data_IF_430523569960
#
_entry.id   IF_430523569960
#
_cell.length_a   1.000
_cell.length_b   1.000
_cell.length_c   1.000
_cell.angle_alpha   90.00
_cell.angle_beta   90.00
_cell.angle_gamma   90.00
#
_symmetry.space_group_name_H-M   'P 1'
#
loop_
_entity.id
_entity.type
_entity.pdbx_description
1 polymer ?
#
# COMPACT_ATOMS: atom_id res chain seq x y z
N UNK A 1 8.78 10.80 20.67
CA UNK A 1 8.62 10.81 18.86
C UNK A 1 9.12 11.63 18.35
N UNK A 2 9.28 12.70 18.61
CA UNK A 2 9.77 14.26 17.84
C UNK A 2 11.52 13.75 17.48
N UNK A 3 12.32 13.08 17.77
CA UNK A 3 13.82 12.78 17.76
C UNK A 3 13.80 11.93 17.07
N UNK A 4 13.26 11.06 16.37
CA UNK A 4 13.64 9.78 15.85
C UNK A 4 13.30 11.03 13.70
N UNK A 5 12.82 11.48 14.00
CA UNK A 5 12.65 12.39 12.78
C UNK A 5 13.84 13.78 12.50
N UNK A 6 14.32 13.92 13.50
CA UNK A 6 15.48 14.97 13.74
C UNK A 6 16.35 14.89 13.30
N UNK A 7 17.12 12.96 13.14
CA UNK A 7 18.25 13.00 12.27
C UNK A 7 18.13 11.99 11.09
N UNK A 8 17.68 12.59 10.08
CA UNK A 8 17.87 12.64 8.25
C UNK A 8 18.92 12.54 8.15
N UNK A 9 19.86 11.28 8.62
CA UNK A 9 21.34 10.91 8.54
C UNK A 9 20.78 10.55 6.96
N UNK A 10 22.52 10.56 6.08
CA UNK A 10 22.75 10.84 4.71
C UNK A 10 22.33 9.56 4.29
N UNK A 11 22.62 7.91 5.14
CA UNK A 11 21.81 6.81 5.15
C UNK A 11 20.78 6.68 5.17
N UNK A 12 20.11 6.77 6.33
CA UNK A 12 18.23 7.30 6.40
C UNK A 12 17.48 8.05 4.60
N UNK A 13 18.62 8.96 4.40
CA UNK A 13 17.89 9.49 3.00
C UNK A 13 18.22 8.56 1.59
N UNK A 14 19.28 8.29 1.81
CA UNK A 14 18.98 7.03 0.83
C UNK A 14 18.28 6.03 0.66
N UNK A 15 18.11 5.34 1.75
CA UNK A 15 17.46 4.14 1.60
C UNK A 15 16.02 4.54 1.31
N UNK A 16 15.14 6.10 2.46
CA UNK A 16 13.80 6.56 1.52
C UNK A 16 14.12 6.88 0.51
N UNK A 17 15.04 6.91 -0.09
CA UNK A 17 15.05 7.28 -2.14
C UNK A 17 14.78 5.98 -2.87
N UNK A 18 15.90 4.73 -2.05
CA UNK A 18 15.43 3.72 -2.84
C UNK A 18 14.50 2.55 -2.76
N UNK A 19 13.56 2.97 -1.22
CA UNK A 19 12.22 2.36 -1.34
C UNK A 19 11.31 3.27 -2.14
N UNK A 20 11.07 4.64 -2.15
CA UNK A 20 10.72 5.32 -2.57
C UNK A 20 10.39 4.88 -4.47
N UNK A 21 11.29 4.46 -4.76
CA UNK A 21 11.84 4.57 -6.60
C UNK A 21 11.14 2.85 -6.88
N UNK A 22 11.46 2.28 -6.01
CA UNK A 22 11.25 0.72 -5.82
C UNK A 22 9.78 0.87 -5.89
N UNK A 23 9.21 1.24 -4.54
CA UNK A 23 7.27 1.35 -4.29
C UNK A 23 6.68 1.89 -5.43
N UNK A 24 7.47 2.99 -6.24
CA UNK A 24 6.89 3.61 -6.88
C UNK A 24 6.44 3.12 -8.48
N UNK A 25 7.87 2.14 -8.60
CA UNK A 25 7.98 1.76 -9.72
C UNK A 25 7.08 0.19 -9.79
N UNK A 26 7.21 -0.36 -8.71
CA UNK A 26 5.83 -1.69 -8.50
C UNK A 26 4.36 -0.88 -8.57
N UNK A 27 4.29 0.12 -7.62
CA UNK A 27 2.68 0.71 -7.89
C UNK A 27 2.52 1.29 -9.48
N UNK A 28 3.55 1.86 -10.44
CA UNK A 28 2.92 1.73 -11.70
C UNK A 28 3.04 0.88 -12.86
N UNK A 29 3.18 -0.37 -11.74
CA UNK A 29 3.28 -1.90 -12.81
C UNK A 29 1.83 -2.46 -12.44
N UNK A 30 1.81 -2.34 -11.27
CA UNK A 30 0.63 -3.35 -10.44
C UNK A 30 -0.46 -2.63 -10.11
N UNK A 31 -0.70 -1.13 -10.35
CA UNK A 31 -1.78 -0.09 -9.52
C UNK A 31 -2.14 0.20 -8.54
N UNK A 32 -1.00 -0.64 -7.08
CA UNK A 32 -1.58 -0.73 -5.91
C UNK A 32 -1.08 0.22 -5.25
N UNK A 33 -0.91 1.34 -5.33
CA UNK A 33 -1.00 2.63 -4.86
C UNK A 33 0.85 2.48 -4.31
N UNK A 34 1.07 1.81 -4.19
CA UNK A 34 2.51 2.06 -2.90
C UNK A 34 2.64 1.66 -1.92
N UNK A 35 1.31 1.72 -1.18
CA UNK A 35 1.18 1.34 0.38
C UNK A 35 1.50 -0.01 0.72
N UNK A 36 1.18 -1.42 -0.06
CA UNK A 36 1.61 -2.31 0.60
C UNK A 36 3.00 -2.92 0.39
N UNK A 37 4.01 -2.13 -0.15
CA UNK A 37 5.25 -1.82 -0.54
C UNK A 37 6.05 -1.00 1.10
N UNK A 38 5.17 0.45 0.70
CA UNK A 38 5.91 1.31 1.33
C UNK A 38 6.16 0.72 3.22
N UNK A 39 4.71 0.36 3.45
CA UNK A 39 4.66 0.68 4.97
C UNK A 39 5.60 -1.11 5.39
N UNK A 40 6.05 -2.18 4.66
CA UNK A 40 6.85 -3.23 5.38
C UNK A 40 8.10 -2.73 4.84
N UNK A 41 8.44 -1.97 4.11
CA UNK A 41 9.75 -1.22 3.72
C UNK A 41 10.34 -0.62 4.89
N UNK A 42 9.71 0.83 5.30
CA UNK A 42 9.30 1.61 6.19
C UNK A 42 9.39 1.06 7.68
N UNK A 43 9.02 -0.44 8.19
CA UNK A 43 8.99 -1.20 8.87
C UNK A 43 9.92 -1.74 9.01
N UNK A 44 10.74 -2.77 8.42
CA UNK A 44 11.60 -3.62 8.34
C UNK A 44 13.19 -2.95 8.24
N UNK A 45 13.34 -1.68 6.87
CA UNK A 45 14.53 -1.58 6.70
C UNK A 45 14.94 0.24 7.53
N UNK A 46 13.59 0.55 8.09
CA UNK A 46 13.48 1.64 8.21
C UNK A 46 13.39 1.56 10.05
N UNK A 47 12.85 1.09 10.83
CA UNK A 47 12.30 0.68 12.07
C UNK A 47 11.28 1.69 12.37
N UNK A 48 10.40 2.12 11.68
CA UNK A 48 9.14 2.69 11.53
C UNK A 48 8.18 2.05 12.31
N UNK A 49 6.67 2.60 13.28
CA UNK A 49 5.87 1.54 13.86
C UNK A 49 4.65 2.05 12.69
N UNK A 50 3.87 0.35 13.23
CA UNK A 50 3.01 0.25 12.12
C UNK A 50 2.37 1.92 11.46
N UNK A 51 1.98 2.69 12.52
CA UNK A 51 0.90 3.70 12.96
C UNK A 51 1.90 4.87 11.40
N UNK A 52 3.07 4.92 12.05
CA UNK A 52 3.99 5.97 11.44
C UNK A 52 4.03 5.61 9.77
N UNK A 53 4.41 4.42 9.62
CA UNK A 53 4.67 3.88 8.20
C UNK A 53 2.85 3.98 7.30
N UNK A 54 2.37 3.85 8.24
CA UNK A 54 0.92 3.53 7.48
C UNK A 54 0.74 5.60 7.03
N UNK A 55 0.86 6.16 8.21
CA UNK A 55 0.48 7.92 7.69
C UNK A 55 1.76 8.45 6.91
N UNK A 56 2.95 7.63 6.84
CA UNK A 56 3.60 8.18 6.00
C UNK A 56 3.19 7.97 4.06
N UNK A 57 3.00 6.42 4.01
CA UNK A 57 2.06 5.91 2.96
C UNK A 57 0.72 7.06 2.67
N UNK A 58 -0.01 7.27 3.64
CA UNK A 58 -1.22 8.28 3.09
C UNK A 58 -0.36 9.30 2.36
N UNK A 59 0.59 9.98 3.50
CA UNK A 59 0.67 11.35 3.18
C UNK A 59 1.46 11.24 1.48
N UNK A 60 2.09 10.20 1.16
CA UNK A 60 2.48 10.18 0.11
C UNK A 60 1.67 10.22 -0.91
N UNK A 61 0.12 9.49 -0.40
CA UNK A 61 -0.96 9.91 -1.57
C UNK A 61 -1.47 10.79 -1.80
N UNK A 62 -1.24 11.90 -0.96
CA UNK A 62 -1.98 13.42 -0.72
C UNK A 62 -1.25 14.26 -1.86
N UNK A 63 0.29 13.78 -2.14
CA UNK A 63 0.57 14.38 -3.21
C UNK A 63 0.26 13.64 -4.40
N UNK A 64 0.57 14.48 -5.86
CA UNK A 64 0.43 13.20 -7.15
C UNK A 64 1.49 12.67 -7.37
N UNK A 65 2.09 11.82 -6.26
CA UNK A 65 2.96 10.95 -6.79
C UNK A 65 3.09 10.25 -8.15
N UNK A 66 1.59 9.61 -8.56
CA UNK A 66 1.32 8.77 -9.61
C UNK A 66 0.87 9.53 -10.79
N UNK A 67 0.95 10.67 -11.04
CA UNK A 67 0.08 11.37 -12.05
C UNK A 67 1.30 10.79 -13.21
N UNK A 68 2.35 10.69 -13.43
CA UNK A 68 3.35 10.39 -14.58
C UNK A 68 2.53 8.98 -14.87
N UNK A 69 2.43 7.77 -13.98
CA UNK A 69 1.83 6.96 -14.08
C UNK A 69 0.68 6.76 -14.79
N UNK A 70 -0.83 8.07 -14.02
CA UNK A 70 -2.11 7.79 -14.84
C UNK A 70 -2.06 8.29 -16.19
N UNK A 71 -1.29 9.19 -16.51
CA UNK A 71 -0.58 9.66 -18.18
C UNK A 71 -0.74 8.82 -18.78
N UNK A 72 -0.08 7.89 -18.40
CA UNK A 72 0.52 6.48 -19.71
C UNK A 72 -0.65 5.47 -19.68
N UNK A 73 -1.31 5.53 -18.29
CA UNK A 73 -2.28 4.86 -18.53
C UNK A 73 -3.69 5.38 -19.47
N UNK A 74 -3.84 6.56 -19.25
CA UNK A 74 -4.85 7.20 -20.06
C UNK A 74 -4.89 7.42 -21.56
N UNK A 75 -3.58 7.51 -21.79
CA UNK A 75 -2.81 7.31 -23.26
C UNK A 75 -3.55 6.05 -23.80
N UNK A 76 -2.90 5.13 -23.10
CA UNK A 76 -3.77 3.72 -23.71
C UNK A 76 -5.16 3.30 -23.85
N UNK A 77 -5.91 4.53 -23.07
CA UNK A 77 -7.66 4.19 -22.57
C UNK A 77 -7.78 3.33 -21.91
N UNK A 78 -6.73 3.18 -21.05
CA UNK A 78 -7.60 2.14 -19.68
C UNK A 78 -8.01 3.02 -18.06
N UNK A 79 -8.25 4.17 -18.78
CA UNK A 79 -8.48 5.02 -17.54
C UNK A 79 -10.62 6.03 -18.00
N UNK A 80 -10.98 5.38 -17.27
CA UNK A 80 -12.21 6.24 -17.34
C UNK A 80 -12.50 6.62 -16.13
N UNK A 81 -12.42 8.33 -16.32
CA UNK A 81 -12.89 9.22 -15.66
C UNK A 81 -13.92 9.77 -14.42
N UNK A 82 -15.13 8.63 -15.05
CA UNK A 82 -16.06 8.35 -14.16
C UNK A 82 -15.97 7.34 -13.34
N UNK A 83 -15.73 6.50 -13.35
CA UNK A 83 -15.31 5.31 -12.88
C UNK A 83 -14.59 5.84 -11.34
N UNK A 84 -13.54 6.39 -11.81
CA UNK A 84 -12.40 7.45 -10.99
C UNK A 84 -12.82 8.41 -9.88
N UNK A 85 -13.71 9.35 -10.56
CA UNK A 85 -14.60 9.98 -9.89
C UNK A 85 -15.33 9.55 -8.80
N UNK A 86 -16.14 8.04 -9.02
CA UNK A 86 -16.91 8.09 -8.46
C UNK A 86 -16.18 7.16 -7.07
N UNK A 87 -15.03 6.42 -7.56
CA UNK A 87 -14.23 6.05 -6.31
C UNK A 87 -13.63 6.53 -5.39
N UNK A 88 -13.12 8.03 -5.97
CA UNK A 88 -12.60 8.95 -5.50
C UNK A 88 -13.09 9.45 -4.07
N UNK A 89 -14.61 9.89 -4.20
CA UNK A 89 -15.50 10.12 -3.48
C UNK A 89 -15.72 9.40 -1.64
N UNK A 90 -16.14 8.13 -2.70
CA UNK A 90 -16.11 7.14 -2.00
C UNK A 90 -15.10 6.26 -1.17
N UNK A 91 -13.66 6.49 -1.68
CA UNK A 91 -12.52 6.63 -0.92
C UNK A 91 -12.23 7.47 0.43
N UNK A 92 -12.50 8.64 0.01
CA UNK A 92 -12.23 10.06 0.98
C UNK A 92 -13.19 9.64 2.28
N UNK A 93 -14.42 9.28 1.67
CA UNK A 93 -15.31 8.70 3.09
C UNK A 93 -14.72 7.26 3.87
N UNK A 94 -14.64 6.12 3.26
CA UNK A 94 -14.17 4.82 3.44
C UNK A 94 -12.59 5.14 4.26
N UNK A 95 -11.41 6.08 3.37
CA UNK A 95 -10.22 6.67 4.57
C UNK A 95 -10.49 7.42 5.58
N UNK A 96 -11.22 8.20 5.73
CA UNK A 96 -11.38 9.02 6.72
C UNK A 96 -11.94 7.84 8.29
N UNK A 97 -13.03 6.99 7.61
CA UNK A 97 -13.59 6.05 8.57
C UNK A 97 -12.42 5.10 9.40
N UNK A 98 -11.78 4.77 8.02
CA UNK A 98 -10.62 3.73 7.96
C UNK A 98 -9.39 4.18 8.83
N UNK A 99 -9.12 5.43 9.34
CA UNK A 99 -7.79 5.79 9.79
C UNK A 99 -8.11 6.09 11.13
N UNK A 100 -9.74 6.42 11.46
CA UNK A 100 -10.09 6.56 12.68
C UNK A 100 -10.20 5.27 13.84
N UNK A 101 -10.82 3.96 12.73
CA UNK A 101 -10.93 2.39 13.37
C UNK A 101 -9.29 2.47 13.42
N UNK A 102 -8.39 2.81 12.71
CA UNK A 102 -7.31 2.20 12.79
C UNK A 102 -6.17 2.58 13.72
N UNK A 103 -6.27 3.86 13.97
CA UNK A 103 -6.22 4.52 15.18
C UNK A 103 -6.83 4.44 16.90
N UNK A 104 -7.58 3.71 16.59
CA UNK A 104 -8.45 3.12 17.73
C UNK A 104 -8.06 1.82 18.49
N UNK A 105 -7.46 0.83 17.44
CA UNK A 105 -7.19 -0.29 17.26
C UNK A 105 -5.21 -0.63 17.89
N UNK A 106 -4.80 -1.37 18.83
CA UNK A 106 -3.77 -1.87 19.04
C UNK A 106 -2.91 -2.10 17.68
N UNK A 107 -1.73 -1.35 17.90
CA UNK A 107 -0.78 -1.64 16.22
C UNK A 107 -0.65 -2.97 16.24
N UNK A 108 -0.50 -3.77 17.01
CA UNK A 108 -0.15 -5.42 16.50
C UNK A 108 -1.11 -5.76 16.07
N UNK A 109 -2.53 -5.51 16.27
CA UNK A 109 -3.79 -6.18 15.30
C UNK A 109 -3.83 -5.32 14.34
N UNK A 110 -3.84 -4.15 13.55
CA UNK A 110 -3.51 -3.14 12.59
C UNK A 110 -2.59 -4.13 11.49
N UNK A 111 -1.30 -4.12 12.53
CA UNK A 111 -0.25 -5.01 11.41
C UNK A 111 -0.64 -6.46 11.37
N UNK A 112 -1.20 -7.22 11.87
CA UNK A 112 -1.62 -8.34 11.99
C UNK A 112 -2.94 -8.62 10.31
N UNK A 113 -3.77 -7.48 10.98
CA UNK A 113 -5.37 -7.37 10.04
C UNK A 113 -4.37 -7.03 8.45
N UNK A 114 -3.50 -6.26 8.31
CA UNK A 114 -2.69 -5.74 6.95
C UNK A 114 -2.11 -6.94 6.45
N UNK A 115 -1.11 -8.18 7.46
CA UNK A 115 -0.60 -9.26 7.08
C UNK A 115 -1.13 -10.19 6.40
N UNK A 116 -2.98 -10.45 7.16
CA UNK A 116 -3.54 -11.20 6.74
C UNK A 116 -3.95 -11.17 5.34
N UNK A 117 -4.10 -9.84 4.81
CA UNK A 117 -4.81 -9.11 4.07
C UNK A 117 -4.06 -9.09 2.79
N UNK A 118 -2.53 -9.06 2.91
CA UNK A 118 -1.67 -9.01 1.36
C UNK A 118 -1.43 -10.49 1.79
N UNK A 119 -1.44 -11.80 2.11
CA UNK A 119 -1.53 -13.06 2.42
C UNK A 119 -2.58 -13.37 1.57
N UNK A 120 -4.10 -12.73 1.66
CA UNK A 120 -4.89 -13.60 0.97
C UNK A 120 -5.05 -12.93 -0.31
N UNK A 121 -4.54 -11.71 -0.50
CA UNK A 121 -4.67 -10.90 -2.00
C UNK A 121 -3.64 -11.82 -2.58
N UNK A 122 -2.31 -12.25 -2.00
CA UNK A 122 -1.40 -12.76 -2.81
C UNK A 122 -1.76 -14.13 -3.44
N UNK A 123 -2.30 -15.19 -2.73
CA UNK A 123 -2.68 -16.32 -2.89
C UNK A 123 -3.83 -15.77 -4.05
N UNK A 124 -5.01 -15.16 -4.36
CA UNK A 124 -5.51 -15.19 -4.81
C UNK A 124 -5.40 -14.52 -6.43
N UNK A 125 -4.22 -13.65 -6.02
CA UNK A 125 -3.49 -13.02 -7.45
C UNK A 125 -3.06 -14.07 -8.05
N UNK A 126 -2.23 -14.96 -7.31
CA UNK A 126 -1.73 -15.93 -8.18
C UNK A 126 -2.20 -16.94 -8.44
N UNK A 127 -3.89 -16.85 -8.36
CA UNK A 127 -4.69 -18.13 -8.42
C UNK A 127 -4.80 -19.61 -8.03
N UNK A 128 -3.71 -19.75 -6.68
CA UNK A 128 -3.61 -20.71 -6.20
C UNK A 128 -4.93 -20.77 -4.70
N UNK A 129 -5.69 -20.52 -5.41
CA UNK A 129 -7.30 -20.51 -4.61
C UNK A 129 -7.97 -21.70 -5.54
N UNK A 130 -8.12 -21.54 -6.96
CA UNK A 130 -8.39 -22.79 -8.28
C UNK A 130 -7.42 -23.94 -8.15
N UNK A 131 -6.35 -24.24 -7.61
CA UNK A 131 -5.71 -25.09 -7.52
C UNK A 131 -5.43 -26.06 -5.91
N UNK A 132 -5.65 -25.17 -5.06
CA UNK A 132 -6.63 -25.86 -3.91
C UNK A 132 -7.93 -26.30 -3.93
N UNK A 133 -8.75 -25.56 -4.45
CA UNK A 133 -10.29 -26.09 -4.75
C UNK A 133 -10.07 -27.58 -6.07
N UNK A 134 -9.01 -27.34 -6.77
CA UNK A 134 -8.69 -29.02 -7.34
C UNK A 134 -8.39 -29.69 -6.91
N UNK A 135 -7.13 -29.34 -6.01
CA UNK A 135 -6.53 -29.93 -4.91
C UNK A 135 -7.44 -31.06 -4.44
N UNK A 136 -8.53 -30.41 -3.35
CA UNK A 136 -9.39 -30.95 -2.41
C UNK A 136 -10.68 -31.75 -3.03
N UNK A 137 -10.83 -31.13 -4.22
CA UNK A 137 -11.70 -32.05 -5.25
C UNK A 137 -11.50 -33.50 -5.93
N UNK A 138 -9.90 -33.28 -5.79
CA UNK A 138 -9.05 -34.39 -5.92
C UNK A 138 -9.14 -35.29 -5.41
N UNK A 139 -9.19 -35.21 -3.77
CA UNK A 139 -8.94 -36.63 -2.96
C UNK A 139 -10.22 -36.80 -2.19
N UNK A 140 -11.66 -36.05 -2.76
CA UNK A 140 -12.95 -36.92 -2.78
C UNK A 140 -13.20 -37.40 -4.04
#
# INVERSE_FOLDING_TARGET
MKDKFRQMDAGTITALILVGIAAGTLSGLVGVGGGIIIVPALIFFLGFSQMEAQGTSLGLLLLPAGILAVINYYNKGFIDFRVVGIMCVAFVLGGWLGSRLALSLPQDLVKKIFAVFLFYTGIKMMGWDLLLVKWIKGLF
#
